data_IF_121535917794
#
_entry.id   IF_121535917794
#
_cell.length_a   1.000
_cell.length_b   1.000
_cell.length_c   1.000
_cell.angle_alpha   90.00
_cell.angle_beta   90.00
_cell.angle_gamma   90.00
#
_symmetry.space_group_name_H-M   'P 1'
#
loop_
_entity.id
_entity.type
_entity.pdbx_description
1 polymer ?
#
# COMPACT_ATOMS: atom_id res chain seq x y z
N UNK A 1 -6.76 1.04 1.68
CA UNK A 1 -6.39 0.61 0.77
C UNK A 1 -5.73 1.80 -0.17
N UNK A 2 -4.52 1.97 0.55
CA UNK A 2 -3.96 3.24 -0.57
C UNK A 2 -3.42 2.90 -1.20
N UNK A 3 -3.68 3.78 -2.53
CA UNK A 3 -3.13 3.80 -3.76
C UNK A 3 -1.17 3.59 -3.99
N UNK A 4 -1.12 2.88 -4.83
CA UNK A 4 0.38 2.60 -4.96
C UNK A 4 1.16 3.45 -5.86
N UNK A 5 0.74 4.63 -6.20
CA UNK A 5 1.26 6.16 -6.58
C UNK A 5 1.26 6.59 -5.31
N UNK A 6 0.55 6.71 -4.35
CA UNK A 6 0.17 7.53 -2.94
C UNK A 6 1.95 7.21 -2.04
N UNK A 7 1.36 5.52 -2.06
CA UNK A 7 2.39 4.68 -1.57
C UNK A 7 3.90 5.10 -1.79
N UNK A 8 4.39 5.21 -3.08
CA UNK A 8 5.51 5.14 -3.50
C UNK A 8 6.00 6.62 -3.52
N UNK A 9 5.11 7.90 -3.23
CA UNK A 9 5.47 9.05 -3.10
C UNK A 9 5.81 8.98 -1.79
N UNK A 10 5.02 8.19 -0.59
CA UNK A 10 5.57 8.03 1.16
C UNK A 10 6.84 7.82 1.25
N UNK A 11 6.72 6.88 0.57
CA UNK A 11 7.96 5.81 0.74
C UNK A 11 9.56 6.58 0.21
N UNK A 12 8.90 7.75 -0.80
CA UNK A 12 10.24 8.65 -1.23
C UNK A 12 10.48 9.79 0.19
N UNK A 13 9.35 10.40 -0.02
CA UNK A 13 9.61 11.26 1.36
C UNK A 13 9.90 10.38 2.89
N UNK A 14 9.90 9.92 2.73
CA UNK A 14 10.43 8.99 4.06
C UNK A 14 11.94 8.36 3.81
N UNK A 15 11.70 8.55 2.33
CA UNK A 15 13.99 7.97 2.10
C UNK A 15 14.07 9.29 2.67
N UNK A 16 13.88 10.33 2.06
CA UNK A 16 14.84 12.01 2.61
C UNK A 16 14.74 12.24 4.25
N UNK A 17 13.71 11.96 4.78
CA UNK A 17 13.86 12.16 6.02
C UNK A 17 14.64 11.41 6.75
N UNK A 18 14.94 9.90 6.36
CA UNK A 18 15.91 9.19 6.96
C UNK A 18 17.34 10.02 6.57
N UNK A 19 17.72 10.11 5.27
CA UNK A 19 19.02 10.73 4.50
C UNK A 19 19.06 11.66 5.73
N UNK A 20 18.28 12.80 5.97
CA UNK A 20 18.06 14.09 6.42
C UNK A 20 18.67 13.92 7.75
N UNK A 21 18.13 13.37 8.59
CA UNK A 21 17.94 12.23 9.89
C UNK A 21 19.85 11.43 9.79
N UNK A 22 19.81 10.96 9.23
CA UNK A 22 21.55 9.93 8.85
C UNK A 22 22.59 11.29 8.68
N UNK A 23 22.01 12.11 8.20
CA UNK A 23 23.87 13.11 7.67
C UNK A 23 23.74 13.97 9.21
N UNK A 24 22.56 14.20 10.06
CA UNK A 24 22.37 15.06 10.83
C UNK A 24 22.91 14.69 11.90
N UNK A 25 22.50 13.00 12.10
CA UNK A 25 23.27 12.34 13.31
C UNK A 25 24.81 12.23 13.42
N UNK A 26 25.31 12.02 12.51
CA UNK A 26 26.57 11.88 11.83
C UNK A 26 27.59 12.80 12.09
N UNK A 27 26.77 14.28 11.94
CA UNK A 27 26.93 15.79 12.06
C UNK A 27 27.26 15.91 13.69
N UNK A 28 26.51 15.58 14.24
CA UNK A 28 26.05 15.82 15.77
C UNK A 28 26.81 14.82 16.54
N UNK A 29 27.06 13.71 16.00
CA UNK A 29 27.57 12.49 17.04
C UNK A 29 28.84 11.91 16.99
N UNK A 30 29.56 12.62 15.65
CA UNK A 30 31.02 12.39 15.44
C UNK A 30 32.24 13.13 16.41
N UNK A 31 33.00 11.91 16.56
CA UNK A 31 34.06 12.23 17.37
C UNK A 31 35.00 13.02 16.80
N UNK A 32 35.82 13.75 17.66
CA UNK A 32 37.21 14.76 17.30
C UNK A 32 38.49 13.46 16.69
N UNK A 33 38.90 13.82 15.60
CA UNK A 33 40.17 12.80 15.09
C UNK A 33 40.85 14.17 15.07
N UNK A 34 42.25 14.17 16.15
CA UNK A 34 43.28 14.84 15.98
C UNK A 34 44.50 14.55 14.74
N UNK A 35 44.85 15.98 14.25
CA UNK A 35 45.16 15.92 12.91
C UNK A 35 46.38 15.18 13.20
N UNK A 36 47.30 15.26 14.36
CA UNK A 36 48.56 14.54 14.70
C UNK A 36 48.66 13.41 15.67
N UNK A 37 49.11 11.93 15.92
CA UNK A 37 48.99 11.07 16.94
C UNK A 37 49.36 11.85 18.06
N UNK A 38 50.20 12.22 17.98
CA UNK A 38 51.10 13.42 19.08
C UNK A 38 50.66 14.94 19.79
N UNK A 39 49.20 14.75 19.27
CA UNK A 39 48.63 16.25 19.31
C UNK A 39 47.22 15.74 20.39
N UNK A 40 46.87 16.10 21.42
CA UNK A 40 45.78 15.86 22.30
C UNK A 40 44.86 16.44 21.83
N UNK A 41 44.01 15.57 21.84
CA UNK A 41 42.57 15.66 21.49
C UNK A 41 41.72 16.46 21.97
N UNK A 42 41.41 17.69 21.61
CA UNK A 42 40.92 19.03 21.72
C UNK A 42 38.90 18.27 21.99
N UNK A 43 38.46 17.95 22.60
CA UNK A 43 36.91 17.96 23.37
C UNK A 43 36.45 19.57 23.42
N UNK A 44 35.80 18.94 22.86
CA UNK A 44 34.14 20.52 23.83
C UNK A 44 33.56 19.95 24.87
N UNK A 45 33.89 20.61 25.44
CA UNK A 45 33.10 20.16 27.04
C UNK A 45 31.39 20.36 27.06
N UNK A 46 30.87 20.93 25.80
CA UNK A 46 29.18 20.57 26.03
C UNK A 46 29.37 19.51 24.72
N UNK A 47 29.85 18.47 24.09
CA UNK A 47 29.82 17.54 23.26
C UNK A 47 30.44 16.32 23.64
N UNK A 48 29.07 15.64 24.07
CA UNK A 48 29.54 14.42 24.49
C UNK A 48 28.68 13.04 23.30
N UNK A 49 29.75 13.01 22.42
CA UNK A 49 29.71 12.06 21.36
C UNK A 49 29.66 10.64 22.04
N UNK A 50 28.86 9.72 21.17
CA UNK A 50 28.75 8.09 21.74
C UNK A 50 29.75 7.52 21.70
N UNK A 51 30.04 6.78 22.07
CA UNK A 51 31.49 5.73 22.35
C UNK A 51 31.06 5.37 20.81
N UNK A 52 32.44 4.69 20.27
CA UNK A 52 32.86 4.30 18.73
C UNK A 52 32.04 3.20 17.90
N UNK A 53 31.96 2.06 19.65
CA UNK A 53 31.34 1.03 18.82
C UNK A 53 29.69 1.44 18.57
N UNK A 54 29.26 2.09 19.80
CA UNK A 54 27.32 2.60 19.45
C UNK A 54 27.53 3.38 17.85
N UNK A 55 28.40 4.18 17.88
CA UNK A 55 28.58 5.32 16.90
C UNK A 55 28.49 4.64 15.48
N UNK A 56 29.41 3.76 15.37
CA UNK A 56 29.07 2.68 13.78
C UNK A 56 28.13 1.70 13.75
N UNK A 57 28.00 1.06 15.26
CA UNK A 57 26.31 0.17 15.49
C UNK A 57 25.38 1.17 14.54
N UNK A 58 25.05 2.72 14.92
CA UNK A 58 24.04 3.48 14.56
C UNK A 58 24.39 3.96 12.92
N UNK A 59 25.47 3.96 12.46
CA UNK A 59 25.66 3.98 11.17
C UNK A 59 25.39 3.15 10.59
N UNK A 60 25.72 1.44 10.90
CA UNK A 60 25.41 0.51 10.27
C UNK A 60 23.39 0.08 10.01
N UNK A 61 23.09 0.68 11.20
CA UNK A 61 21.40 0.50 11.28
C UNK A 61 21.30 1.87 10.51
N UNK A 62 21.43 2.77 10.35
CA UNK A 62 21.34 3.76 9.53
C UNK A 62 21.10 3.39 7.97
N UNK A 63 22.39 3.16 7.59
CA UNK A 63 22.73 2.62 5.94
C UNK A 63 22.01 1.25 5.84
N UNK A 64 21.53 0.22 6.78
CA UNK A 64 20.52 -0.85 6.39
C UNK A 64 19.17 -0.47 6.36
N UNK A 65 18.77 0.53 6.84
CA UNK A 65 17.17 1.05 6.37
C UNK A 65 17.32 2.07 5.52
N UNK A 66 18.07 2.86 4.63
CA UNK A 66 17.99 3.24 3.50
C UNK A 66 18.30 2.67 2.70
N UNK A 67 18.96 1.03 3.04
CA UNK A 67 18.90 0.20 1.63
C UNK A 67 17.41 -0.44 1.73
N UNK A 68 16.83 -0.69 2.72
CA UNK A 68 15.65 -1.62 2.79
C UNK A 68 14.73 -1.01 2.63
N UNK A 69 14.61 0.86 2.70
CA UNK A 69 14.16 1.87 1.92
C UNK A 69 13.59 1.34 0.54
N UNK A 70 15.23 1.99 -0.38
CA UNK A 70 15.27 1.73 -1.41
C UNK A 70 14.67 0.63 -2.13
N UNK A 71 14.88 -0.65 -1.46
CA UNK A 71 14.38 -2.26 -1.97
C UNK A 71 12.88 -2.06 -1.79
N UNK A 72 11.84 -1.93 -0.88
CA UNK A 72 10.95 -0.94 -0.77
C UNK A 72 10.16 -0.41 -2.04
N UNK A 73 11.14 0.80 -2.28
CA UNK A 73 10.71 1.44 -3.51
C UNK A 73 10.72 0.97 -4.53
N UNK A 74 11.91 0.07 -5.40
CA UNK A 74 11.77 -0.57 -6.13
C UNK A 74 10.81 -1.90 -6.45
N UNK A 75 10.30 -2.46 -5.52
CA UNK A 75 9.18 -3.34 -5.04
C UNK A 75 8.04 -2.52 -5.45
N UNK A 76 7.85 -1.33 -5.37
CA UNK A 76 6.47 -0.74 -5.30
C UNK A 76 6.40 -0.08 -7.15
N UNK A 77 7.99 0.19 -7.25
CA UNK A 77 7.85 0.74 -8.74
C UNK A 77 7.19 -0.79 -9.89
N UNK A 78 7.61 -1.84 -9.30
CA UNK A 78 7.68 -3.07 -10.14
C UNK A 78 5.98 -3.49 -9.91
N UNK A 79 5.73 -3.33 -9.21
CA UNK A 79 4.07 -3.37 -8.63
C UNK A 79 3.11 -2.47 -9.13
N UNK A 80 3.45 -0.95 -9.83
CA UNK A 80 2.98 -0.25 -10.27
C UNK A 80 1.53 -0.96 -11.06
N UNK A 81 0.62 -0.50 -10.61
CA UNK A 81 -0.63 -0.67 -11.83
C UNK A 81 -1.01 -0.25 -13.07
N UNK A 82 -0.36 -0.83 -14.53
CA UNK A 82 -0.20 -0.18 -15.78
C UNK A 82 1.21 -0.36 -15.98
N UNK A 83 2.22 -0.33 -15.42
CA UNK A 83 3.59 -0.02 -15.88
C UNK A 83 3.62 -0.69 -17.13
N UNK A 84 4.37 -0.27 -18.10
CA UNK A 84 4.67 -1.41 -19.58
C UNK A 84 3.75 -1.06 -20.21
N UNK A 85 2.17 -0.87 -20.30
CA UNK A 85 0.89 -0.85 -20.65
C UNK A 85 0.66 0.64 -21.58
N UNK A 86 0.27 1.09 -23.10
CA UNK A 86 0.17 2.09 -23.55
C UNK A 86 -1.33 2.43 -23.43
N UNK A 87 -1.26 3.44 -23.65
CA UNK A 87 -2.66 4.39 -23.23
C UNK A 87 -3.81 3.49 -24.06
N UNK A 88 -3.42 3.39 -25.68
CA UNK A 88 -4.36 2.85 -26.46
C UNK A 88 -4.72 1.18 -25.71
N UNK A 89 -3.80 0.39 -25.16
CA UNK A 89 -4.36 -0.56 -24.49
C UNK A 89 -5.35 -0.53 -23.57
N UNK A 90 -4.96 0.00 -22.65
CA UNK A 90 -5.75 0.46 -21.73
C UNK A 90 -7.12 0.55 -21.86
N UNK A 91 -7.39 1.90 -22.88
CA UNK A 91 -8.64 2.25 -22.97
C UNK A 91 -9.56 1.35 -23.98
N UNK A 92 -9.14 0.53 -24.97
CA UNK A 92 -9.50 -0.84 -25.09
C UNK A 92 -9.88 -1.73 -24.45
N UNK A 93 -8.95 -2.31 -23.17
CA UNK A 93 -8.94 -2.65 -22.29
C UNK A 93 -10.67 -2.29 -21.31
N UNK A 94 -10.90 -0.98 -21.02
CA UNK A 94 -12.29 -0.26 -20.82
C UNK A 94 -13.34 -0.56 -21.24
N UNK A 95 -12.90 -0.50 -22.92
CA UNK A 95 -13.85 -0.52 -23.75
C UNK A 95 -14.66 -1.59 -24.05
N UNK A 96 -14.21 -2.64 -23.30
CA UNK A 96 -14.08 -4.22 -23.76
C UNK A 96 -14.88 -4.53 -22.44
N UNK A 97 -14.49 -4.08 -21.10
CA UNK A 97 -14.85 -4.62 -19.70
C UNK A 97 -16.39 -3.54 -19.78
N UNK A 98 -16.24 -2.49 -20.24
CA UNK A 98 -17.61 -2.04 -20.42
C UNK A 98 -18.79 -2.89 -21.03
N UNK A 99 -18.47 -3.38 -22.23
CA UNK A 99 -19.00 -4.08 -23.24
C UNK A 99 -19.64 -5.33 -22.02
N UNK A 100 -18.74 -5.84 -21.17
CA UNK A 100 -18.85 -7.41 -20.45
C UNK A 100 -19.39 -6.91 -19.36
N UNK A 101 -19.54 -5.63 -18.72
CA UNK A 101 -20.12 -5.55 -18.06
C UNK A 101 -21.62 -4.88 -18.06
N UNK A 102 -22.30 -4.43 -19.16
CA UNK A 102 -22.95 -4.63 -19.83
C UNK A 102 -23.99 -5.75 -19.71
N UNK A 103 -23.72 -6.68 -20.39
CA UNK A 103 -23.82 -8.44 -20.81
C UNK A 103 -24.53 -8.90 -19.39
N UNK A 104 -23.15 -8.97 -18.17
CA UNK A 104 -23.83 -9.32 -16.62
C UNK A 104 -24.51 -8.53 -16.17
N UNK A 105 -24.75 -7.29 -16.43
CA UNK A 105 -26.02 -6.28 -15.80
C UNK A 105 -27.31 -6.57 -16.81
N UNK A 106 -27.40 -7.23 -17.57
CA UNK A 106 -28.34 -7.73 -18.16
C UNK A 106 -28.64 -9.07 -17.87
N UNK A 107 -27.86 -10.37 -17.37
CA UNK A 107 -28.20 -11.51 -17.24
C UNK A 107 -28.31 -11.70 -15.72
N UNK A 108 -28.10 -10.26 -15.19
CA UNK A 108 -28.56 -10.18 -13.79
C UNK A 108 -30.11 -9.48 -13.66
N UNK A 109 -30.22 -8.84 -14.50
CA UNK A 109 -31.75 -8.30 -14.83
C UNK A 109 -33.13 -9.36 -14.52
N UNK A 110 -32.66 -10.47 -15.47
CA UNK A 110 -33.27 -11.50 -16.21
C UNK A 110 -32.79 -12.34 -15.22
N UNK A 111 -31.98 -12.73 -14.24
CA UNK A 111 -32.15 -13.70 -13.35
C UNK A 111 -33.23 -13.76 -12.27
N UNK A 112 -33.02 -11.54 -11.98
CA UNK A 112 -33.83 -11.27 -10.84
C UNK A 112 -35.71 -11.31 -10.97
N UNK A 113 -35.73 -11.41 -12.61
CA UNK A 113 -36.77 -11.23 -13.11
C UNK A 113 -37.49 -12.77 -12.88
N UNK A 114 -36.71 -13.86 -13.35
CA UNK A 114 -37.36 -15.43 -13.06
C UNK A 114 -36.93 -15.43 -11.14
N UNK A 115 -36.32 -14.96 -10.42
CA UNK A 115 -36.23 -15.19 -9.21
C UNK A 115 -37.66 -14.83 -8.47
N UNK A 116 -38.09 -13.09 -8.90
CA UNK A 116 -39.57 -12.50 -8.43
C UNK A 116 -40.81 -14.04 -9.02
N UNK A 117 -40.75 -14.05 -10.21
CA UNK A 117 -41.46 -15.01 -11.38
C UNK A 117 -42.16 -16.17 -10.23
N UNK A 118 -41.01 -16.67 -9.87
CA UNK A 118 -40.72 -17.92 -9.36
C UNK A 118 -41.13 -17.64 -7.77
N UNK A 119 -41.29 -16.70 -7.13
CA UNK A 119 -41.08 -16.27 -5.41
C UNK A 119 -43.21 -16.33 -5.71
N UNK A 120 -43.18 -15.48 -6.37
CA UNK A 120 -45.14 -14.78 -6.47
C UNK A 120 -45.43 -16.51 -7.02
N UNK A 121 -45.10 -17.45 -7.95
CA UNK A 121 -45.63 -18.67 -7.99
C UNK A 121 -45.99 -19.36 -6.75
N UNK A 122 -44.61 -19.33 -6.32
CA UNK A 122 -44.60 -20.43 -5.01
C UNK A 122 -45.56 -19.38 -3.65
N UNK A 123 -45.76 -18.29 -3.38
CA UNK A 123 -46.66 -17.75 -2.20
C UNK A 123 -48.03 -17.97 -3.35
N UNK A 124 -48.67 -17.82 -4.68
CA UNK A 124 -49.93 -18.11 -4.52
C UNK A 124 -50.16 -19.48 -4.71
N UNK A 125 -49.50 -20.50 -4.50
CA UNK A 125 -49.69 -22.08 -4.15
C UNK A 125 -49.41 -22.04 -2.80
N UNK A 126 -48.96 -21.33 -1.97
CA UNK A 126 -48.64 -21.50 -0.11
C UNK A 126 -50.09 -20.73 -0.12
N UNK A 127 -50.79 -19.72 -0.61
CA UNK A 127 -51.78 -18.64 0.11
C UNK A 127 -53.11 -19.47 -0.20
N UNK A 128 -53.05 -20.42 -1.38
CA UNK A 128 -54.41 -21.55 -1.87
C UNK A 128 -54.22 -22.43 -1.13
N UNK A 129 -52.96 -23.50 -0.22
CA UNK A 129 -53.42 -23.92 0.24
C UNK A 129 -53.95 -23.67 1.58
N UNK A 130 -53.86 -22.69 2.00
CA UNK A 130 -54.18 -21.88 3.19
C UNK A 130 -55.22 -21.98 3.66
N UNK A 131 -56.13 -21.35 1.93
CA UNK A 131 -57.33 -21.09 1.78
C UNK A 131 -58.52 -22.48 1.89
N UNK A 132 -57.50 -22.99 0.98
CA UNK A 132 -58.33 -24.86 1.01
C UNK A 132 -58.65 -24.92 2.87
N UNK A 133 -57.59 -24.87 3.36
CA UNK A 133 -57.64 -25.85 4.94
C UNK A 133 -58.48 -24.83 5.74
N UNK A 134 -58.80 -23.61 5.67
CA UNK A 134 -59.49 -22.73 5.91
C UNK A 134 -60.99 -23.18 5.94
N UNK A 135 -61.00 -23.61 4.48
CA UNK A 135 -62.25 -23.95 4.30
C UNK A 135 -63.20 -24.72 4.52
N UNK A 136 -62.16 -26.20 4.61
CA UNK A 136 -62.37 -27.53 5.22
C UNK A 136 -62.48 -27.60 7.00
N UNK A 137 -62.06 -26.57 7.33
CA UNK A 137 -62.44 -26.82 9.30
C UNK A 137 -63.94 -26.06 9.64
#
# INVERSE_FOLDING_TARGET
MTDRLTQLQLSLDQLTDILFSSLSYIDQNHDSVPLNPLDPKIADPNHNPPSEYDFHSSQQELCTDIILKTRQILTIIDTLPGVGVTKKVQLETIQDLRKELLLAEKEKEDAIKRKDDLLEFVNSLITEISDTIAETR
#
